data_IF_194681789505
#
_entry.id   IF_194681789505
#
_cell.length_a   1.000
_cell.length_b   1.000
_cell.length_c   1.000
_cell.angle_alpha   90.00
_cell.angle_beta   90.00
_cell.angle_gamma   90.00
#
_symmetry.space_group_name_H-M   'P 1'
#
loop_
_entity.id
_entity.type
_entity.pdbx_description
1 polymer ?
#
# COMPACT_ATOMS: atom_id res chain seq x y z
N UNK A 1 2.91 -3.12 12.36
CA UNK A 1 2.83 -4.51 11.80
C UNK A 1 1.54 -5.47 11.97
N UNK A 2 1.96 -5.20 13.24
CA UNK A 2 0.67 -5.93 14.43
C UNK A 2 -0.75 -5.08 13.61
N UNK A 3 -0.86 -3.63 12.98
CA UNK A 3 -2.32 -3.60 13.05
C UNK A 3 -2.32 -4.24 11.99
N UNK A 4 -2.25 -4.40 10.77
CA UNK A 4 -3.02 -5.21 9.76
C UNK A 4 -3.72 -6.48 10.43
N UNK A 5 -3.32 -7.21 11.27
CA UNK A 5 -3.94 -8.48 11.84
C UNK A 5 -5.32 -7.43 12.90
N UNK A 6 -5.17 -6.67 13.49
CA UNK A 6 -5.98 -5.79 14.46
C UNK A 6 -7.19 -5.03 13.77
N UNK A 7 -6.28 -4.50 12.46
CA UNK A 7 -8.18 -3.61 11.90
C UNK A 7 -8.09 -4.10 10.30
N UNK A 8 -8.48 -5.99 10.46
CA UNK A 8 -8.26 -6.60 9.25
C UNK A 8 -8.69 -5.98 8.15
N UNK A 9 -7.41 -5.50 7.08
CA UNK A 9 -7.48 -4.89 6.13
C UNK A 9 -6.60 -5.39 5.50
N UNK A 10 -6.50 -5.59 4.50
CA UNK A 10 -6.08 -6.24 2.86
C UNK A 10 -4.40 -5.66 2.85
N UNK A 11 -4.82 -4.63 2.29
CA UNK A 11 -3.66 -3.40 1.71
C UNK A 11 -3.07 -1.87 3.09
N UNK A 12 -2.24 -1.61 3.45
CA UNK A 12 -1.45 -0.97 4.11
C UNK A 12 -0.96 0.43 3.07
N UNK A 13 -1.18 1.68 3.16
CA UNK A 13 -0.88 2.95 2.62
C UNK A 13 0.52 3.53 3.81
N UNK A 14 1.71 3.71 3.29
CA UNK A 14 2.90 3.74 4.24
C UNK A 14 3.21 5.41 3.34
N UNK A 15 3.07 6.10 4.78
CA UNK A 15 4.03 7.40 4.86
C UNK A 15 5.27 7.98 5.12
N UNK A 16 5.38 8.82 4.92
CA UNK A 16 6.52 9.82 5.71
C UNK A 16 5.69 10.50 6.77
N UNK A 17 7.03 11.39 7.41
CA UNK A 17 6.93 12.03 8.63
C UNK A 17 5.81 13.67 8.05
N UNK A 18 6.01 13.27 7.34
CA UNK A 18 5.22 14.74 6.19
C UNK A 18 3.55 14.13 5.60
N UNK A 19 3.38 13.01 6.00
CA UNK A 19 1.95 12.35 5.75
C UNK A 19 2.20 11.93 4.23
N UNK A 20 3.33 12.02 3.41
CA UNK A 20 3.28 11.78 2.11
C UNK A 20 3.64 10.64 1.52
N UNK A 21 2.48 9.81 0.83
CA UNK A 21 2.52 8.27 0.44
C UNK A 21 3.78 8.29 -0.08
N UNK A 22 4.27 7.37 0.44
CA UNK A 22 5.68 6.59 -0.16
C UNK A 22 5.97 5.21 -0.34
N UNK A 23 4.52 4.46 0.30
CA UNK A 23 4.57 3.25 -0.14
C UNK A 23 3.38 2.28 -0.49
N UNK A 24 3.12 1.38 -0.54
CA UNK A 24 2.13 0.37 -0.16
C UNK A 24 2.41 -0.99 -0.23
N UNK A 25 1.74 -1.31 0.86
CA UNK A 25 1.90 -3.26 1.32
C UNK A 25 0.77 -3.66 1.35
N UNK A 26 0.92 -4.82 0.84
CA UNK A 26 0.00 -5.87 0.85
C UNK A 26 0.21 -7.25 1.60
N UNK A 27 -1.43 -8.07 2.31
CA UNK A 27 -1.09 -9.68 2.67
C UNK A 27 0.06 -10.25 1.87
N UNK A 28 -0.04 -10.15 0.39
CA UNK A 28 1.25 -10.76 -0.01
C UNK A 28 2.53 -10.23 0.05
N UNK A 29 2.91 -9.29 0.33
CA UNK A 29 4.16 -8.54 0.67
C UNK A 29 4.86 -9.34 2.11
N UNK A 30 4.05 -9.43 3.22
CA UNK A 30 3.81 -9.59 4.02
C UNK A 30 4.08 -10.84 4.64
N UNK A 31 3.37 -11.87 3.64
CA UNK A 31 3.33 -13.24 3.69
C UNK A 31 4.88 -13.61 2.81
N UNK A 32 5.32 -12.97 1.94
CA UNK A 32 6.63 -13.10 1.58
C UNK A 32 7.68 -12.58 2.21
N UNK A 33 7.61 -11.63 3.14
CA UNK A 33 8.46 -11.22 3.78
C UNK A 33 8.47 -12.20 5.65
N UNK A 34 7.40 -12.63 5.88
CA UNK A 34 7.31 -13.91 7.00
C UNK A 34 8.23 -15.15 6.56
N UNK A 35 8.14 -15.21 5.53
CA UNK A 35 8.71 -16.63 5.27
C UNK A 35 10.35 -16.20 4.92
N UNK A 36 10.48 -15.38 4.18
CA UNK A 36 12.19 -15.12 4.69
C UNK A 36 12.56 -15.79 6.55
N UNK A 37 14.01 -15.92 6.18
CA UNK A 37 14.50 -16.09 7.44
C UNK A 37 14.96 -14.96 8.67
N UNK A 38 14.38 -14.01 8.37
CA UNK A 38 14.14 -12.71 8.92
C UNK A 38 13.23 -12.41 10.00
N UNK A 39 13.28 -11.77 11.34
CA UNK A 39 12.52 -11.66 12.27
C UNK A 39 11.50 -10.48 11.64
N UNK A 40 10.45 -10.86 11.06
CA UNK A 40 9.44 -9.44 10.55
C UNK A 40 9.21 -7.89 11.65
N UNK A 41 9.42 -8.22 12.76
CA UNK A 41 9.30 -7.34 13.87
C UNK A 41 10.26 -5.99 13.44
N UNK A 42 11.14 -6.72 12.99
CA UNK A 42 12.94 -6.03 12.74
C UNK A 42 13.11 -5.38 11.41
N UNK A 43 12.23 -5.81 10.23
CA UNK A 43 12.60 -5.50 9.36
C UNK A 43 11.48 -4.30 8.86
N UNK A 44 12.05 -3.02 8.48
CA UNK A 44 11.79 -1.34 8.85
C UNK A 44 10.71 -1.95 7.31
N UNK A 45 9.51 -1.02 7.12
CA UNK A 45 8.39 -1.85 6.07
C UNK A 45 8.83 -0.96 4.97
N UNK A 46 9.64 -0.20 5.00
CA UNK A 46 10.21 0.94 3.40
C UNK A 46 11.11 -0.18 2.62
N UNK A 47 11.30 -1.52 3.36
CA UNK A 47 12.51 -2.70 2.70
C UNK A 47 11.47 -3.33 2.01
N UNK A 48 10.23 -3.89 2.22
CA UNK A 48 8.96 -4.93 1.69
C UNK A 48 7.86 -4.38 0.87
N UNK A 49 7.44 -2.68 1.21
CA UNK A 49 6.43 -1.76 0.74
C UNK A 49 7.22 -2.11 -1.02
N UNK A 50 6.02 -1.87 -2.00
CA UNK A 50 6.06 -1.45 -3.36
C UNK A 50 6.41 -0.05 -3.02
N UNK A 51 7.01 0.49 -3.56
CA UNK A 51 7.53 2.25 -3.67
C UNK A 51 7.19 3.09 -4.47
N UNK A 52 6.85 4.47 -4.43
CA UNK A 52 6.47 5.40 -5.47
C UNK A 52 7.94 5.52 -6.27
N UNK A 53 7.47 5.51 -7.72
CA UNK A 53 6.59 5.99 -8.16
C UNK A 53 5.71 4.86 -8.61
N UNK A 54 5.75 3.76 -8.34
CA UNK A 54 4.96 2.58 -8.97
C UNK A 54 3.96 2.33 -8.46
N UNK A 55 3.30 3.11 -7.37
CA UNK A 55 2.07 2.77 -6.71
C UNK A 55 1.01 3.70 -7.67
N UNK A 56 -0.29 3.08 -8.28
CA UNK A 56 -1.21 3.58 -8.74
C UNK A 56 -2.32 4.54 -7.90
N UNK A 57 -2.63 5.37 -8.07
CA UNK A 57 -3.19 5.74 -6.92
C UNK A 57 -4.66 6.49 -7.90
N UNK A 58 -5.95 7.59 -7.01
CA UNK A 58 -6.82 7.93 -7.75
C UNK A 58 -6.67 9.15 -6.62
N UNK A 59 -7.70 10.14 -7.23
CA UNK A 59 -8.49 11.32 -6.44
C UNK A 59 -9.95 11.04 -5.89
N UNK A 60 -10.50 11.76 -5.42
CA UNK A 60 -11.82 12.22 -5.10
C UNK A 60 -12.57 12.55 -6.12
N UNK A 61 -12.20 13.32 -6.95
CA UNK A 61 -13.18 13.77 -8.39
C UNK A 61 -12.69 12.87 -9.95
N UNK A 62 -12.28 11.63 -9.34
CA UNK A 62 -11.88 10.88 -10.57
C UNK A 62 -13.24 9.80 -10.40
N UNK A 63 -13.47 9.56 -11.65
CA UNK A 63 -14.48 8.92 -11.96
C UNK A 63 -14.33 7.26 -11.65
N UNK A 64 -15.19 7.07 -10.45
CA UNK A 64 -15.36 5.42 -10.13
C UNK A 64 -15.04 4.10 -11.34
N UNK A 65 -15.38 4.57 -12.41
CA UNK A 65 -15.31 3.32 -13.43
C UNK A 65 -13.86 3.02 -13.39
N UNK A 66 -13.09 4.51 -13.86
CA UNK A 66 -11.70 4.55 -14.26
C UNK A 66 -10.97 3.71 -12.75
N UNK A 67 -11.32 4.27 -11.81
CA UNK A 67 -10.77 3.27 -10.22
C UNK A 67 -10.80 2.00 -10.43
N UNK A 68 -12.27 1.54 -10.94
CA UNK A 68 -12.40 -0.14 -11.09
C UNK A 68 -11.53 -0.74 -12.09
N UNK A 69 -11.57 0.08 -13.37
CA UNK A 69 -10.92 -0.85 -14.20
C UNK A 69 -9.16 -0.70 -14.04
N UNK A 70 -8.76 0.62 -12.96
CA UNK A 70 -7.24 0.64 -12.74
C UNK A 70 -6.79 -1.02 -11.74
N UNK A 71 -8.05 -1.42 -11.19
CA UNK A 71 -8.02 -2.20 -9.88
C UNK A 71 -7.75 -3.54 -10.51
N UNK A 72 -8.30 -3.90 -12.02
CA UNK A 72 -8.81 -4.83 -12.71
C UNK A 72 -7.20 -5.06 -13.09
N UNK A 73 -7.52 -4.13 -14.24
CA UNK A 73 -5.81 -4.14 -14.87
C UNK A 73 -4.35 -4.33 -14.40
N UNK A 74 -4.52 -3.65 -12.69
CA UNK A 74 -3.29 -3.95 -11.89
C UNK A 74 -3.12 -5.03 -11.42
N UNK A 75 -4.64 -5.51 -11.12
CA UNK A 75 -4.46 -7.10 -10.19
C UNK A 75 -4.30 -6.68 -8.76
N UNK A 76 -5.02 -5.28 -7.99
CA UNK A 76 -4.74 -5.38 -7.11
C UNK A 76 -6.00 -4.90 -6.27
N UNK A 77 -5.73 -5.06 -4.93
CA UNK A 77 -7.24 -4.48 -4.47
C UNK A 77 -7.85 -3.71 -3.91
N UNK A 78 -6.86 -2.62 -4.00
CA UNK A 78 -6.84 -1.34 -3.16
C UNK A 78 -6.11 -0.24 -4.11
N UNK A 79 -7.04 1.09 -4.11
CA UNK A 79 -5.88 2.18 -4.25
C UNK A 79 -5.77 3.39 -3.04
N UNK A 80 -4.97 3.83 -3.24
CA UNK A 80 -5.10 5.58 -1.94
C UNK A 80 -5.86 6.28 -2.89
N UNK A 81 -6.79 6.88 -2.04
CA UNK A 81 -7.13 7.83 -2.54
C UNK A 81 -6.33 9.37 -1.93
N UNK A 82 -5.36 10.57 -2.77
CA UNK A 82 -4.59 10.74 -2.49
C UNK A 82 -5.18 12.44 -2.69
N UNK A 83 -4.53 13.05 -1.72
CA UNK A 83 -4.23 14.87 -2.20
C UNK A 83 -3.60 15.53 -2.61
N UNK A 84 -3.32 16.12 -3.98
CA UNK A 84 -2.38 17.23 -4.55
C UNK A 84 -1.70 17.46 -2.96
N UNK A 85 -0.13 17.41 -2.34
CA UNK A 85 0.68 18.44 -1.71
C UNK A 85 0.87 19.51 -2.65
N UNK A 86 0.28 20.90 -1.91
CA UNK A 86 0.65 22.27 -2.17
C UNK A 86 2.24 22.28 -2.47
#
# INVERSE_FOLDING_TARGET
MYDVFLEDVGTLFVVDDHSILTGVLSRKDLLRASIGKQELPSIPVHIIMTRMPNITVCRKEDFIMDVAKHLIEKQIDALPVIKRYG
#
